data_IF_190013668136
#
_entry.id   IF_190013668136
#
_cell.length_a   1.000
_cell.length_b   1.000
_cell.length_c   1.000
_cell.angle_alpha   90.00
_cell.angle_beta   90.00
_cell.angle_gamma   90.00
#
_symmetry.space_group_name_H-M   'P 1'
#
loop_
_entity.id
_entity.type
_entity.pdbx_description
1 polymer ?
#
# COMPACT_ATOMS: atom_id res chain seq x y z
N UNK A 1 -33.49 80.43 -31.45
CA UNK A 1 -34.53 79.93 -31.15
C UNK A 1 -34.23 78.69 -29.75
N UNK A 2 -34.25 78.85 -28.73
CA UNK A 2 -33.58 77.86 -27.78
C UNK A 2 -34.47 76.63 -27.71
N UNK A 3 -33.94 75.51 -28.12
CA UNK A 3 -34.42 74.13 -27.60
C UNK A 3 -33.84 73.44 -26.30
N UNK A 4 -33.90 73.21 -25.45
CA UNK A 4 -33.75 72.55 -24.29
C UNK A 4 -34.02 70.67 -24.51
N UNK A 5 -32.75 69.71 -24.56
CA UNK A 5 -33.12 68.36 -24.50
C UNK A 5 -32.75 68.30 -22.48
N UNK A 6 -33.91 67.57 -21.98
CA UNK A 6 -33.98 67.26 -21.45
C UNK A 6 -33.02 65.91 -21.34
N UNK A 7 -31.96 65.57 -19.88
CA UNK A 7 -31.07 64.12 -19.76
C UNK A 7 -31.94 63.45 -18.88
N UNK A 8 -32.10 62.12 -19.82
CA UNK A 8 -32.63 60.98 -18.80
C UNK A 8 -31.73 60.10 -17.65
N UNK A 9 -31.63 60.53 -16.54
CA UNK A 9 -31.14 59.43 -15.83
C UNK A 9 -31.39 58.50 -15.47
N UNK A 10 -30.54 56.96 -15.95
CA UNK A 10 -30.65 56.05 -15.99
C UNK A 10 -30.21 55.64 -14.41
N UNK A 11 -30.82 55.26 -13.30
CA UNK A 11 -30.37 54.06 -12.10
C UNK A 11 -30.09 53.23 -11.93
N UNK A 12 -28.90 53.03 -12.07
CA UNK A 12 -28.95 51.29 -12.14
C UNK A 12 -29.04 50.83 -11.01
N UNK A 13 -29.75 49.97 -10.50
CA UNK A 13 -29.57 49.15 -9.17
C UNK A 13 -29.08 48.26 -9.33
N UNK A 14 -27.60 48.02 -8.59
CA UNK A 14 -26.94 46.99 -8.10
C UNK A 14 -27.44 46.16 -7.49
N UNK A 15 -27.84 45.11 -7.95
CA UNK A 15 -28.58 44.01 -6.71
C UNK A 15 -27.36 43.36 -6.03
N UNK A 16 -26.71 43.80 -5.15
CA UNK A 16 -25.77 42.67 -4.12
C UNK A 16 -26.10 41.17 -3.80
N UNK A 17 -26.06 40.18 -4.45
CA UNK A 17 -26.12 38.84 -3.63
C UNK A 17 -25.33 38.60 -3.03
N UNK A 18 -25.17 38.57 -1.80
CA UNK A 18 -24.81 37.86 -0.65
C UNK A 18 -24.99 36.88 -1.11
N UNK A 19 -24.07 35.79 -1.18
CA UNK A 19 -23.90 34.25 -1.31
C UNK A 19 -23.12 34.39 -0.25
N UNK A 20 -23.93 33.40 1.13
CA UNK A 20 -23.68 33.02 2.21
C UNK A 20 -22.77 31.74 2.12
N UNK A 21 -21.66 31.69 1.66
CA UNK A 21 -21.12 29.95 2.27
C UNK A 21 -20.99 29.68 3.22
N UNK A 22 -22.12 28.68 3.64
CA UNK A 22 -22.06 28.04 4.34
C UNK A 22 -20.97 27.07 4.59
N UNK A 23 -19.98 27.52 5.56
CA UNK A 23 -18.62 26.80 5.57
C UNK A 23 -19.39 25.38 6.64
N UNK A 24 -19.70 24.36 6.12
CA UNK A 24 -19.77 22.96 6.50
C UNK A 24 -18.13 23.02 7.41
N UNK A 25 -18.27 23.35 8.82
CA UNK A 25 -17.32 23.01 9.72
C UNK A 25 -17.42 21.54 9.73
N UNK A 26 -16.03 21.09 8.71
CA UNK A 26 -16.14 19.71 9.57
C UNK A 26 -15.27 19.80 11.18
N UNK A 27 -16.38 19.23 11.20
CA UNK A 27 -15.44 18.28 13.51
C UNK A 27 -14.37 18.45 13.37
N UNK A 28 -13.80 19.42 13.61
CA UNK A 28 -12.10 19.18 13.94
C UNK A 28 -11.66 17.94 14.90
N UNK A 29 -11.38 16.81 14.75
CA UNK A 29 -10.97 15.54 15.29
C UNK A 29 -9.91 16.43 15.99
N UNK A 30 -10.28 16.34 17.58
CA UNK A 30 -9.35 16.98 18.47
C UNK A 30 -7.51 15.92 18.37
N UNK A 31 -6.61 16.56 17.80
CA UNK A 31 -5.56 16.42 17.17
C UNK A 31 -4.64 15.91 18.64
N UNK A 32 -5.16 16.38 19.80
CA UNK A 32 -4.08 15.78 20.97
C UNK A 32 -4.78 14.72 21.53
N UNK A 33 -6.50 14.27 21.13
CA UNK A 33 -6.50 13.07 21.62
C UNK A 33 -6.32 11.70 20.83
N UNK A 34 -5.73 12.54 19.59
CA UNK A 34 -5.22 10.93 18.35
C UNK A 34 -3.89 10.74 18.67
N UNK A 35 -3.18 12.40 19.23
CA UNK A 35 -1.65 11.57 19.87
C UNK A 35 -1.71 11.05 21.22
N UNK A 36 -2.55 11.11 21.74
CA UNK A 36 -2.56 10.55 23.47
C UNK A 36 -2.99 8.60 22.70
N UNK A 37 -3.93 8.46 21.52
CA UNK A 37 -4.00 7.29 21.25
C UNK A 37 -2.88 6.18 20.63
N UNK A 38 -2.20 7.29 19.59
CA UNK A 38 -0.78 6.58 19.07
C UNK A 38 0.16 6.55 19.96
N UNK A 39 0.38 7.37 21.26
CA UNK A 39 1.36 7.18 22.04
C UNK A 39 1.09 6.37 22.76
N UNK A 40 -0.12 5.50 23.04
CA UNK A 40 -0.28 4.38 24.14
C UNK A 40 -0.47 3.51 23.72
N UNK A 41 -0.23 3.15 22.12
CA UNK A 41 -0.12 1.91 21.46
C UNK A 41 1.00 2.02 21.23
N UNK A 42 1.99 2.56 20.92
CA UNK A 42 3.25 2.49 20.43
C UNK A 42 4.54 2.96 20.71
N UNK A 43 4.34 3.88 21.82
CA UNK A 43 5.42 3.94 23.23
C UNK A 43 6.38 2.55 23.74
N UNK A 44 4.96 1.62 24.35
CA UNK A 44 5.43 0.14 25.06
C UNK A 44 6.02 -0.49 24.04
N UNK A 45 5.69 -0.56 22.77
CA UNK A 45 6.63 -1.22 21.10
C UNK A 45 8.20 -0.42 21.22
N UNK A 46 8.30 0.48 21.26
CA UNK A 46 9.16 1.53 21.12
C UNK A 46 10.17 1.35 22.33
N UNK A 47 10.21 0.75 23.51
CA UNK A 47 10.42 0.31 24.47
C UNK A 47 10.91 -0.76 24.78
N UNK A 48 9.71 -1.54 24.47
CA UNK A 48 9.96 -3.32 24.43
C UNK A 48 10.97 -3.96 23.71
N UNK A 49 10.76 -3.25 22.46
CA UNK A 49 12.05 -4.07 21.20
C UNK A 49 12.80 -2.96 20.69
N UNK A 50 13.12 -2.44 21.83
CA UNK A 50 14.37 -0.83 21.04
C UNK A 50 14.52 -0.16 20.30
N UNK A 51 12.79 -0.09 19.66
CA UNK A 51 12.99 0.18 18.31
C UNK A 51 13.61 1.89 18.34
N UNK A 52 14.74 2.42 17.67
CA UNK A 52 15.38 3.18 17.51
C UNK A 52 14.37 4.59 16.69
N UNK A 53 13.73 4.28 15.74
CA UNK A 53 13.06 5.14 14.87
C UNK A 53 11.91 4.61 14.66
N UNK A 54 10.29 5.60 14.90
CA UNK A 54 9.35 4.89 14.00
C UNK A 54 8.46 6.08 13.62
N UNK A 55 7.96 6.14 12.61
CA UNK A 55 7.29 7.40 12.05
C UNK A 55 5.60 6.58 11.96
N UNK A 56 4.83 7.44 12.44
CA UNK A 56 3.70 6.62 12.27
C UNK A 56 2.42 8.03 11.41
N UNK A 57 1.70 7.66 10.40
CA UNK A 57 0.84 8.54 9.93
C UNK A 57 -0.83 8.02 9.56
N UNK A 58 -1.56 8.44 10.25
CA UNK A 58 -2.85 8.09 10.59
C UNK A 58 -3.90 9.25 9.40
N UNK A 59 -4.56 8.97 9.16
CA UNK A 59 -5.73 9.64 7.90
C UNK A 59 -7.20 9.53 8.50
N UNK A 60 -7.85 10.84 8.59
CA UNK A 60 -9.47 10.55 9.45
C UNK A 60 -9.76 11.63 8.28
N UNK A 61 -10.90 11.10 7.43
CA UNK A 61 -11.25 11.67 6.55
C UNK A 61 -10.74 12.31 5.50
N UNK A 62 -9.87 11.86 5.58
CA UNK A 62 -8.54 12.77 4.64
C UNK A 62 -8.13 13.88 5.32
N UNK A 63 -8.06 13.76 5.95
CA UNK A 63 -7.10 14.66 6.91
C UNK A 63 -5.63 14.45 7.89
N UNK A 64 -4.50 13.90 7.41
CA UNK A 64 -3.40 13.77 7.73
C UNK A 64 -2.70 13.56 9.48
N UNK A 65 -2.65 12.80 10.20
CA UNK A 65 -1.69 13.43 10.91
C UNK A 65 -0.38 12.58 11.62
N UNK A 66 0.70 13.13 12.00
CA UNK A 66 2.22 12.63 11.70
C UNK A 66 2.62 12.33 13.01
N UNK A 67 3.66 11.74 13.37
CA UNK A 67 4.09 11.33 14.79
C UNK A 67 5.27 10.52 15.17
N UNK A 68 5.64 11.17 14.99
CA UNK A 68 7.53 10.69 14.62
C UNK A 68 8.03 10.74 16.31
N UNK A 69 8.72 9.25 16.57
CA UNK A 69 9.48 8.85 17.46
C UNK A 69 11.26 8.59 17.02
N UNK A 70 11.85 8.82 18.02
CA UNK A 70 13.50 8.48 17.88
C UNK A 70 14.32 9.00 16.91
N UNK A 71 15.25 8.26 16.47
CA UNK A 71 16.45 8.66 15.40
C UNK A 71 16.31 7.73 14.30
N UNK A 72 16.67 8.71 13.05
CA UNK A 72 17.20 7.45 12.03
C UNK A 72 18.14 6.79 11.75
N UNK A 73 19.10 6.99 12.67
CA UNK A 73 20.47 6.71 12.37
C UNK A 73 21.09 6.58 14.07
N UNK A 74 21.28 5.52 14.79
CA UNK A 74 22.34 5.32 16.12
C UNK A 74 23.23 5.92 16.34
N UNK A 75 23.61 6.14 15.06
CA UNK A 75 25.07 6.62 14.57
C UNK A 75 24.93 8.08 14.57
N UNK A 76 23.94 8.67 13.82
CA UNK A 76 24.21 9.85 13.47
C UNK A 76 22.80 11.14 14.72
N UNK A 77 22.34 10.11 15.56
CA UNK A 77 21.33 10.74 16.02
C UNK A 77 20.12 11.67 15.83
N UNK A 78 19.92 11.59 13.79
CA UNK A 78 19.24 12.38 13.01
C UNK A 78 17.59 11.56 13.51
N UNK A 79 17.18 12.91 14.27
CA UNK A 79 15.88 12.51 14.48
C UNK A 79 14.49 12.37 13.23
N UNK A 80 14.29 11.45 13.09
CA UNK A 80 12.78 10.54 12.81
C UNK A 80 11.77 11.74 12.49
N UNK A 81 11.59 12.35 11.01
CA UNK A 81 10.51 13.24 10.18
C UNK A 81 9.78 12.40 9.41
N UNK A 82 8.47 13.21 9.18
CA UNK A 82 7.34 12.75 8.20
C UNK A 82 7.93 12.83 6.53
N UNK A 83 9.38 13.15 6.53
CA UNK A 83 10.35 13.07 4.95
C UNK A 83 11.15 11.87 5.43
N UNK A 84 11.73 11.42 6.28
CA UNK A 84 12.72 10.16 6.67
C UNK A 84 12.20 8.86 5.41
N UNK A 85 12.66 8.37 5.18
CA UNK A 85 12.78 7.31 3.78
C UNK A 85 13.01 5.74 5.04
N UNK A 86 12.17 5.14 4.54
CA UNK A 86 12.06 3.52 5.27
C UNK A 86 11.86 2.54 4.07
N UNK A 87 12.35 1.52 4.29
CA UNK A 87 12.30 0.31 3.47
C UNK A 87 10.76 0.11 4.01
N UNK A 88 10.03 -0.37 3.25
CA UNK A 88 8.66 -1.12 3.31
C UNK A 88 8.03 -2.14 3.11
N UNK A 89 9.44 -3.14 2.59
CA UNK A 89 9.62 -4.27 2.21
C UNK A 89 8.18 -5.00 1.18
N UNK A 90 7.34 -6.10 1.69
CA UNK A 90 6.86 -6.61 1.32
C UNK A 90 5.32 -5.46 0.93
N UNK A 91 5.12 -4.50 1.70
CA UNK A 91 4.17 -3.05 1.22
C UNK A 91 4.21 -2.48 -0.01
N UNK A 92 5.58 -2.98 -0.98
CA UNK A 92 5.66 -2.59 -1.99
C UNK A 92 5.14 -3.36 -3.17
N UNK A 93 4.61 -4.36 -2.79
CA UNK A 93 3.67 -5.12 -3.65
C UNK A 93 2.55 -4.21 -3.76
N UNK A 94 1.73 -3.33 -3.19
CA UNK A 94 0.60 -2.58 -3.34
C UNK A 94 0.92 -1.69 -4.76
N UNK A 95 2.06 -1.42 -4.76
CA UNK A 95 2.40 -0.98 -5.91
C UNK A 95 2.54 -1.42 -7.39
N UNK A 96 3.21 -2.45 -7.14
CA UNK A 96 3.22 -3.56 -7.85
C UNK A 96 1.80 -4.33 -8.65
N UNK A 97 1.00 -4.44 -7.93
CA UNK A 97 0.04 -4.32 -8.22
C UNK A 97 -1.06 -3.28 -9.10
N UNK A 98 -0.95 -2.13 -7.84
CA UNK A 98 -1.64 -0.71 -8.51
C UNK A 98 -1.27 -0.87 -10.27
N UNK A 99 -0.15 -0.75 -10.00
CA UNK A 99 1.10 -0.39 -11.55
C UNK A 99 0.07 -1.86 -12.87
N UNK A 100 0.26 -2.81 -12.46
CA UNK A 100 -0.60 -4.11 -12.97
C UNK A 100 -1.95 -3.55 -13.41
N UNK A 101 -2.84 -3.02 -12.14
CA UNK A 101 -3.99 -3.21 -12.45
C UNK A 101 -4.28 -1.51 -13.22
N UNK A 102 -3.46 -0.62 -13.38
CA UNK A 102 -3.54 0.47 -14.11
C UNK A 102 -3.25 0.02 -15.61
N UNK A 103 -2.46 -0.95 -15.88
CA UNK A 103 -2.10 -1.41 -17.10
C UNK A 103 -3.14 -1.94 -18.19
N UNK A 104 -4.05 -2.87 -16.95
CA UNK A 104 -5.19 -3.14 -17.64
C UNK A 104 -5.79 -2.03 -17.85
N UNK A 105 -6.51 -0.88 -17.00
CA UNK A 105 -7.46 -0.01 -17.20
C UNK A 105 -6.51 0.45 -18.52
N UNK A 106 -5.73 0.87 -18.84
CA UNK A 106 -4.70 1.34 -20.12
C UNK A 106 -5.17 0.78 -21.44
N UNK A 107 -5.39 -0.56 -20.80
CA UNK A 107 -5.70 -1.83 -22.42
C UNK A 107 -4.84 -2.71 -22.52
N UNK A 108 -3.20 -2.38 -21.86
CA UNK A 108 -2.51 -2.73 -22.19
C UNK A 108 -1.85 -4.47 -22.04
N UNK A 109 -2.17 -5.15 -21.05
CA UNK A 109 -2.67 -6.19 -20.39
C UNK A 109 -4.11 -6.95 -20.21
N UNK A 110 -4.54 -7.86 -20.35
CA UNK A 110 -5.86 -8.05 -18.93
C UNK A 110 -5.03 -9.38 -18.03
N UNK A 111 -5.47 -9.01 -16.90
CA UNK A 111 -4.95 -9.91 -15.56
C UNK A 111 -5.70 -10.99 -15.66
N UNK A 112 -6.76 -11.48 -16.61
CA UNK A 112 -7.29 -13.03 -16.83
C UNK A 112 -6.00 -13.29 -17.62
N UNK A 113 -5.47 -13.01 -18.65
CA UNK A 113 -4.23 -14.15 -19.73
C UNK A 113 -3.53 -14.53 -18.78
N UNK A 114 -3.21 -15.13 -19.36
CA UNK A 114 -1.50 -16.25 -19.33
C UNK A 114 -0.34 -15.22 -18.84
N UNK A 115 0.75 -16.00 -17.68
CA UNK A 115 1.88 -15.22 -18.33
C UNK A 115 2.60 -15.53 -18.89
N UNK A 116 2.93 -16.60 -19.71
CA UNK A 116 3.62 -16.72 -20.93
C UNK A 116 3.05 -16.12 -22.36
N UNK A 117 1.69 -15.40 -22.31
CA UNK A 117 1.34 -14.27 -23.39
C UNK A 117 2.47 -13.31 -23.54
N UNK A 118 2.92 -12.87 -22.08
CA UNK A 118 3.47 -11.43 -21.84
C UNK A 118 5.24 -12.04 -21.54
N UNK A 119 5.23 -13.55 -21.78
CA UNK A 119 6.85 -13.73 -21.53
C UNK A 119 6.64 -14.78 -22.42
N UNK A 120 7.21 -15.03 -23.61
CA UNK A 120 7.03 -15.58 -24.63
C UNK A 120 8.04 -17.09 -24.57
N UNK A 121 8.89 -16.96 -23.83
CA UNK A 121 10.30 -17.84 -23.45
C UNK A 121 9.47 -18.95 -22.46
N UNK A 122 8.36 -18.32 -21.56
CA UNK A 122 7.41 -19.50 -21.33
C UNK A 122 6.56 -20.20 -21.83
N UNK A 123 6.45 -19.90 -22.90
CA UNK A 123 5.54 -21.21 -23.90
C UNK A 123 5.68 -22.48 -23.81
N UNK A 124 4.79 -23.13 -23.25
CA UNK A 124 5.04 -24.51 -23.73
C UNK A 124 5.09 -24.82 -22.01
N UNK A 125 5.37 -24.01 -20.95
CA UNK A 125 5.06 -24.56 -19.68
C UNK A 125 4.40 -24.28 -18.80
N UNK A 126 4.39 -24.47 -17.32
CA UNK A 126 3.32 -24.41 -16.72
C UNK A 126 3.07 -23.00 -16.69
N UNK A 127 3.45 -21.96 -17.51
CA UNK A 127 2.92 -20.68 -17.11
C UNK A 127 1.78 -20.35 -18.41
N UNK A 128 1.50 -21.26 -18.98
CA UNK A 128 0.25 -21.06 -19.79
C UNK A 128 -1.15 -21.30 -18.63
N UNK A 129 -0.77 -21.63 -18.21
CA UNK A 129 -2.15 -22.04 -16.85
C UNK A 129 -2.32 -21.30 -15.79
N UNK A 130 -1.17 -20.23 -15.73
CA UNK A 130 -0.83 -19.02 -14.77
C UNK A 130 -1.54 -18.05 -14.81
N UNK A 131 -2.53 -17.42 -14.70
CA UNK A 131 -3.10 -16.06 -15.20
C UNK A 131 -2.21 -14.78 -14.04
N UNK A 132 -1.92 -13.58 -14.66
CA UNK A 132 -1.77 -12.29 -13.93
C UNK A 132 -2.30 -12.39 -12.75
N UNK A 133 -4.07 -12.50 -12.61
CA UNK A 133 -4.36 -13.05 -11.49
C UNK A 133 -4.05 -13.62 -10.34
N UNK A 134 -3.36 -15.32 -10.77
CA UNK A 134 -2.72 -16.08 -9.62
C UNK A 134 -1.39 -15.11 -9.43
N UNK A 135 -0.16 -14.61 -10.18
CA UNK A 135 1.01 -14.31 -9.51
C UNK A 135 0.38 -13.18 -8.88
N UNK A 136 -0.62 -12.27 -8.93
CA UNK A 136 -1.07 -11.21 -8.37
C UNK A 136 -1.58 -11.81 -6.65
N UNK A 137 -2.09 -12.92 -6.69
CA UNK A 137 -2.74 -13.16 -5.49
C UNK A 137 -2.27 -14.33 -4.89
N UNK A 138 -0.75 -14.77 -5.12
CA UNK A 138 -0.20 -15.89 -4.57
C UNK A 138 -0.75 -16.94 -4.46
N UNK A 139 -1.39 -16.97 -5.66
CA UNK A 139 -1.78 -18.69 -6.10
C UNK A 139 -1.48 -19.33 -7.76
N UNK A 140 -0.01 -18.83 -8.13
CA UNK A 140 0.61 -19.81 -8.94
C UNK A 140 0.50 -21.19 -9.50
N UNK A 141 0.54 -21.81 -7.45
CA UNK A 141 0.46 -23.09 -7.16
C UNK A 141 1.58 -23.72 -7.13
N UNK A 142 2.50 -22.87 -6.12
CA UNK A 142 3.75 -22.94 -5.18
C UNK A 142 4.80 -22.41 -5.85
N UNK A 143 4.91 -21.20 -6.34
CA UNK A 143 5.98 -20.80 -6.41
C UNK A 143 6.91 -20.64 -5.18
N UNK A 144 8.68 -20.52 -5.13
CA UNK A 144 9.63 -20.52 -3.94
C UNK A 144 8.99 -18.71 -3.15
N UNK A 145 9.14 -18.76 -1.98
CA UNK A 145 8.97 -17.52 -1.33
C UNK A 145 10.12 -16.42 -2.12
N UNK A 146 11.05 -17.10 -2.57
CA UNK A 146 11.84 -15.76 -3.08
C UNK A 146 12.89 -16.25 -4.21
N UNK A 147 13.33 -15.77 -5.01
CA UNK A 147 14.16 -16.09 -6.32
C UNK A 147 15.35 -16.86 -5.41
N UNK A 148 15.83 -18.51 -6.01
CA UNK A 148 16.46 -18.75 -5.61
C UNK A 148 18.29 -18.57 -5.45
N UNK A 149 19.09 -18.37 -4.73
CA UNK A 149 20.59 -17.78 -4.57
C UNK A 149 20.86 -17.75 -6.04
N UNK A 150 21.43 -19.10 -6.13
CA UNK A 150 21.54 -19.10 -8.18
C UNK A 150 21.38 -18.44 -9.13
N UNK A 151 20.25 -17.48 -8.94
CA UNK A 151 19.77 -16.85 -9.89
C UNK A 151 19.86 -15.70 -9.96
N UNK A 152 21.17 -15.12 -10.55
CA UNK A 152 21.46 -13.67 -10.78
C UNK A 152 21.42 -12.33 -11.49
N UNK A 153 20.72 -13.11 -12.86
CA UNK A 153 20.34 -12.23 -14.03
C UNK A 153 18.53 -12.96 -14.53
N UNK A 154 18.17 -12.29 -15.36
CA UNK A 154 16.59 -12.05 -15.62
C UNK A 154 16.42 -13.25 -16.42
N UNK A 155 18.11 -14.08 -17.45
CA UNK A 155 17.85 -14.74 -18.17
C UNK A 155 17.71 -16.10 -17.48
N UNK A 156 19.29 -16.18 -16.66
CA UNK A 156 18.36 -17.55 -15.36
C UNK A 156 17.09 -17.87 -15.06
N UNK A 157 16.79 -16.75 -14.57
CA UNK A 157 15.17 -16.87 -13.86
C UNK A 157 14.40 -17.35 -15.08
N UNK A 158 14.07 -16.96 -16.47
CA UNK A 158 13.48 -17.18 -17.47
C UNK A 158 13.68 -19.06 -17.34
N UNK A 159 15.00 -18.99 -17.53
CA UNK A 159 15.57 -20.66 -17.81
C UNK A 159 15.05 -21.48 -16.30
N UNK A 160 15.45 -20.72 -14.96
CA UNK A 160 14.63 -21.85 -13.96
C UNK A 160 12.84 -21.75 -14.02
N UNK A 161 12.32 -20.87 -14.37
CA UNK A 161 10.48 -20.71 -14.73
C UNK A 161 10.23 -21.91 -15.60
N UNK A 162 10.55 -21.46 -16.74
CA UNK A 162 10.84 -22.65 -17.87
C UNK A 162 10.87 -23.99 -17.61
N UNK A 163 11.84 -24.57 -16.62
CA UNK A 163 11.90 -25.82 -16.16
C UNK A 163 10.70 -25.80 -15.02
N UNK A 164 10.29 -24.89 -14.08
CA UNK A 164 9.50 -25.20 -12.78
C UNK A 164 8.12 -25.76 -13.15
N UNK A 165 7.78 -26.79 -11.82
CA UNK A 165 6.69 -27.25 -11.42
C UNK A 165 5.99 -27.34 -10.57
N UNK A 166 4.54 -27.18 -11.11
CA UNK A 166 3.77 -26.74 -9.67
C UNK A 166 3.72 -27.68 -9.08
N UNK A 167 3.35 -27.87 -7.57
CA UNK A 167 3.26 -28.48 -6.81
C UNK A 167 1.58 -28.65 -6.39
N UNK A 168 0.63 -27.52 -6.86
CA UNK A 168 -0.53 -27.51 -6.99
C UNK A 168 -1.43 -27.00 -8.32
N UNK A 169 -2.78 -27.36 -8.63
CA UNK A 169 -3.44 -26.64 -9.63
C UNK A 169 -2.99 -24.64 -9.31
N UNK A 170 -3.35 -23.88 -10.53
CA UNK A 170 -3.22 -22.93 -10.50
C UNK A 170 -4.64 -22.48 -9.98
N UNK A 171 -4.87 -21.37 -8.76
CA UNK A 171 -6.10 -20.95 -8.17
C UNK A 171 -6.48 -21.96 -7.15
N UNK A 172 -5.54 -22.93 -6.89
CA UNK A 172 -6.19 -24.37 -5.55
C UNK A 172 -5.51 -23.66 -4.30
N UNK A 173 -4.44 -23.56 -4.72
CA UNK A 173 -3.61 -23.24 -3.00
C UNK A 173 -2.45 -21.32 -3.36
N UNK A 174 -2.56 -20.92 -2.06
CA UNK A 174 -1.96 -19.48 -2.13
C UNK A 174 -0.45 -20.13 -1.08
N UNK A 175 0.41 -19.89 -2.12
CA UNK A 175 1.70 -19.80 -1.40
C UNK A 175 2.09 -18.72 -1.49
N UNK A 176 2.69 -17.82 -0.44
CA UNK A 176 3.18 -16.10 -0.57
C UNK A 176 4.54 -16.76 -1.34
N UNK A 177 4.71 -15.68 -2.19
CA UNK A 177 6.45 -15.20 -3.19
C UNK A 177 6.35 -14.37 -3.82
N UNK A 178 7.52 -13.47 -3.84
CA UNK A 178 7.97 -12.81 -4.02
C UNK A 178 8.33 -12.84 -5.77
N UNK A 179 8.84 -13.69 -5.95
CA UNK A 179 9.00 -14.58 -7.55
C UNK A 179 7.55 -14.15 -8.46
N UNK A 180 6.21 -14.57 -8.11
CA UNK A 180 4.95 -14.66 -8.41
C UNK A 180 4.71 -13.16 -8.49
N UNK A 181 4.59 -12.50 -7.63
CA UNK A 181 4.57 -10.73 -7.79
C UNK A 181 5.13 -10.14 -8.64
N UNK A 182 6.68 -10.38 -8.33
CA UNK A 182 7.47 -9.83 -8.98
C UNK A 182 7.14 -10.11 -10.17
N UNK A 183 7.86 -11.37 -11.03
CA UNK A 183 6.85 -11.73 -12.62
C UNK A 183 5.76 -10.60 -13.08
N UNK A 184 5.04 -10.23 -12.16
CA UNK A 184 3.61 -9.74 -12.45
C UNK A 184 4.16 -8.19 -12.48
N UNK A 185 5.04 -7.79 -11.49
CA UNK A 185 5.35 -6.48 -11.99
C UNK A 185 6.24 -6.32 -13.12
N UNK A 186 7.24 -7.08 -13.49
CA UNK A 186 7.82 -6.94 -14.46
C UNK A 186 7.13 -7.39 -15.89
N UNK A 187 5.92 -8.40 -16.19
CA UNK A 187 4.95 -8.15 -17.19
C UNK A 187 3.99 -6.53 -17.34
N UNK A 188 3.67 -6.43 -16.04
CA UNK A 188 3.50 -4.65 -15.67
C UNK A 188 3.82 -3.74 -16.65
N UNK A 189 5.03 -3.55 -16.18
CA UNK A 189 6.16 -2.34 -16.40
C UNK A 189 6.26 -2.81 -18.17
N UNK A 190 6.78 -3.82 -18.13
CA UNK A 190 6.98 -4.31 -20.22
C UNK A 190 6.07 -4.23 -20.70
N UNK A 191 4.62 -4.02 -20.32
CA UNK A 191 3.43 -3.91 -21.46
C UNK A 191 3.03 -2.45 -21.61
N UNK A 192 3.82 -1.42 -20.69
CA UNK A 192 3.77 -0.36 -20.60
C UNK A 192 4.82 0.56 -21.36
N UNK A 193 6.05 -0.13 -21.91
CA UNK A 193 6.91 0.07 -22.39
C UNK A 193 8.11 0.58 -21.70
N UNK A 194 8.47 0.41 -20.45
CA UNK A 194 8.92 0.55 -19.00
C UNK A 194 10.08 0.24 -18.50
N UNK A 195 10.96 0.48 -17.74
CA UNK A 195 11.51 -0.36 -17.10
C UNK A 195 10.95 -0.44 -15.82
N UNK A 196 10.66 -1.32 -14.60
CA UNK A 196 9.87 -0.90 -13.31
C UNK A 196 10.33 0.06 -12.40
N UNK A 197 11.35 0.69 -12.40
CA UNK A 197 11.59 1.56 -12.11
C UNK A 197 11.06 2.95 -12.46
N UNK A 198 11.30 3.00 -13.68
CA UNK A 198 10.50 4.26 -14.64
C UNK A 198 9.07 3.91 -14.68
N UNK A 199 8.56 3.07 -14.48
CA UNK A 199 7.12 2.99 -14.48
C UNK A 199 6.28 3.34 -12.98
N UNK A 200 7.53 3.11 -11.69
CA UNK A 200 7.22 3.86 -10.64
C UNK A 200 7.50 5.25 -10.23
N UNK A 201 8.65 5.35 -10.46
CA UNK A 201 9.48 6.65 -9.70
C UNK A 201 8.60 8.07 -11.08
N UNK A 202 8.71 7.49 -12.34
CA UNK A 202 8.46 8.51 -13.57
C UNK A 202 6.95 8.68 -13.60
N UNK A 203 5.98 7.39 -13.37
CA UNK A 203 4.52 8.00 -13.44
C UNK A 203 3.66 7.62 -12.52
N UNK A 204 4.19 6.22 -11.93
CA UNK A 204 3.04 5.76 -10.57
C UNK A 204 3.13 6.62 -9.67
N UNK A 205 4.01 7.19 -9.03
CA UNK A 205 4.34 7.88 -7.84
C UNK A 205 4.16 9.27 -7.97
N UNK A 206 4.38 10.05 -8.64
CA UNK A 206 4.21 11.60 -9.46
C UNK A 206 2.59 11.77 -9.56
N UNK A 207 1.98 10.55 -10.71
CA UNK A 207 0.21 10.78 -10.15
C UNK A 207 -0.20 10.80 -8.99
N UNK A 208 0.10 9.58 -8.36
CA UNK A 208 -0.49 10.12 -6.36
C UNK A 208 0.63 10.99 -5.64
N UNK A 209 0.97 11.53 -5.99
CA UNK A 209 1.36 12.97 -5.51
C UNK A 209 2.70 12.36 -4.51
N UNK A 210 3.22 11.58 -4.72
CA UNK A 210 3.91 10.59 -3.75
C UNK A 210 5.51 11.19 -4.30
N UNK A 211 6.34 12.32 -3.77
CA UNK A 211 7.53 12.81 -3.72
C UNK A 211 8.92 12.34 -3.72
N UNK A 212 8.59 11.73 -2.45
CA UNK A 212 9.87 10.55 -1.71
C UNK A 212 9.79 9.51 -1.30
N UNK A 213 9.55 9.18 -2.83
CA UNK A 213 9.25 7.61 -3.29
C UNK A 213 10.04 6.80 -3.95
N UNK A 214 10.69 5.85 -3.60
CA UNK A 214 12.05 5.54 -4.72
C UNK A 214 12.35 4.31 -4.39
N UNK A 215 12.74 3.69 -5.85
CA UNK A 215 13.40 2.10 -5.74
C UNK A 215 14.97 2.32 -5.71
N UNK A 216 15.52 3.14 -6.19
CA UNK A 216 16.56 3.48 -6.08
C UNK A 216 17.19 5.62 -5.17
N UNK A 217 17.13 5.38 -4.14
CA UNK A 217 17.50 6.22 -3.74
C UNK A 217 18.70 7.65 -4.06
N UNK A 218 18.07 8.63 -4.76
CA UNK A 218 19.02 9.64 -5.30
C UNK A 218 20.16 9.93 -4.45
N UNK A 219 21.15 10.74 -4.54
CA UNK A 219 22.12 10.66 -3.64
C UNK A 219 21.76 11.58 -2.86
N UNK A 220 21.28 12.80 -3.64
CA UNK A 220 20.79 13.84 -2.32
C UNK A 220 19.91 13.84 -1.72
N UNK A 221 18.91 12.63 -1.54
CA UNK A 221 18.13 11.91 -0.84
C UNK A 221 18.55 11.25 0.46
N UNK A 222 20.06 10.57 0.05
CA UNK A 222 20.79 9.45 1.19
C UNK A 222 20.65 9.81 2.56
N UNK A 223 20.96 11.57 2.57
CA UNK A 223 20.70 11.76 3.95
C UNK A 223 19.52 11.87 4.72
N UNK A 224 18.02 11.51 4.18
CA UNK A 224 17.12 11.42 4.64
C UNK A 224 16.54 9.57 4.82
N UNK A 225 17.21 8.38 3.90
CA UNK A 225 17.15 7.42 4.37
C UNK A 225 17.71 6.56 5.67
N UNK A 226 17.04 6.35 6.63
CA UNK A 226 17.38 5.74 7.21
C UNK A 226 17.96 4.64 7.46
N UNK A 227 18.98 4.68 8.47
CA UNK A 227 19.64 2.65 9.32
C UNK A 227 18.51 2.24 9.74
N UNK A 228 18.71 0.81 8.90
CA UNK A 228 17.43 -0.23 9.30
C UNK A 228 18.97 -0.96 10.61
N UNK A 229 17.59 -1.46 11.18
CA UNK A 229 18.50 -2.35 12.23
C UNK A 229 17.99 -4.17 12.61
N UNK A 230 18.78 -4.81 12.27
CA UNK A 230 18.00 -6.52 12.77
C UNK A 230 17.81 -6.51 14.29
N UNK A 231 17.05 -7.61 14.20
CA UNK A 231 16.58 -8.05 15.84
C UNK A 231 17.31 -7.65 16.45
N UNK A 232 18.87 -8.19 16.40
CA UNK A 232 19.82 -8.28 17.12
C UNK A 232 20.61 -6.55 17.15
N UNK A 233 20.18 -5.98 16.45
CA UNK A 233 21.00 -4.22 16.78
C UNK A 233 21.96 -4.14 15.38
N UNK A 234 22.29 -5.17 14.74
CA UNK A 234 22.85 -4.71 13.55
C UNK A 234 22.57 -3.84 12.37
N UNK A 235 23.45 -3.01 12.13
CA UNK A 235 22.94 -1.83 11.18
C UNK A 235 22.67 -2.82 9.36
N UNK A 236 21.73 -2.66 9.09
CA UNK A 236 21.41 -3.51 7.96
C UNK A 236 20.73 -2.30 6.80
N UNK A 237 20.66 -2.69 5.81
CA UNK A 237 19.67 -2.05 4.63
C UNK A 237 19.56 -2.99 3.43
N UNK A 238 18.30 -2.98 2.60
CA UNK A 238 18.06 -4.03 1.71
C UNK A 238 19.33 -4.04 0.72
N UNK A 239 19.98 -5.45 0.28
CA UNK A 239 20.77 -5.79 -0.51
C UNK A 239 20.04 -6.53 -2.16
N UNK A 240 19.62 -5.49 -3.20
CA UNK A 240 18.48 -5.92 -4.23
C UNK A 240 18.84 -7.20 -4.77
N UNK A 241 18.07 -8.21 -4.94
CA UNK A 241 18.33 -9.24 -5.84
C UNK A 241 17.22 -9.27 -7.20
N UNK A 242 17.28 -10.38 -8.24
CA UNK A 242 16.57 -10.47 -8.96
C UNK A 242 15.13 -10.19 -8.30
N UNK A 243 14.41 -9.40 -8.89
CA UNK A 243 13.21 -9.24 -8.67
C UNK A 243 12.41 -8.54 -7.85
N UNK A 244 13.42 -7.99 -6.97
CA UNK A 244 13.90 -7.05 -5.67
C UNK A 244 12.76 -5.63 -6.05
N UNK A 245 13.11 -5.09 -7.03
CA UNK A 245 12.33 -4.09 -7.17
C UNK A 245 10.87 -3.97 -7.15
N UNK A 246 10.11 -5.03 -7.96
CA UNK A 246 9.00 -5.57 -7.84
C UNK A 246 8.16 -6.27 -6.59
N UNK A 247 9.12 -6.78 -5.98
CA UNK A 247 8.61 -7.60 -4.84
C UNK A 247 8.56 -6.43 -3.21
N UNK A 248 9.73 -5.96 -2.76
CA UNK A 248 9.68 -4.88 -1.80
C UNK A 248 10.96 -4.11 -1.88
N UNK A 249 10.85 -3.39 -3.08
CA UNK A 249 12.19 -2.52 -3.07
C UNK A 249 11.71 -0.73 -2.88
N UNK A 250 10.51 -1.00 -2.34
CA UNK A 250 10.19 0.35 -2.28
C UNK A 250 10.30 1.16 -1.07
N UNK A 251 11.50 2.38 -1.36
CA UNK A 251 11.71 3.42 -0.09
C UNK A 251 10.90 4.36 -0.07
N UNK A 252 10.26 4.53 0.82
CA UNK A 252 9.22 5.86 1.09
C UNK A 252 8.92 6.44 2.33
N UNK A 253 8.63 7.73 2.43
CA UNK A 253 8.43 8.12 3.91
C UNK A 253 6.41 7.69 4.40
N UNK A 254 6.49 8.40 5.75
CA UNK A 254 5.24 8.63 5.83
C UNK A 254 3.84 9.20 5.09
N UNK A 255 4.38 10.12 4.88
CA UNK A 255 3.73 11.11 4.02
C UNK A 255 3.09 10.60 2.97
N UNK A 256 4.01 10.61 2.28
CA UNK A 256 3.55 9.75 0.99
C UNK A 256 2.69 8.26 1.26
N UNK A 257 3.07 7.62 1.95
CA UNK A 257 2.49 6.48 2.03
C UNK A 257 1.05 6.59 2.48
N UNK A 258 0.52 7.49 3.73
CA UNK A 258 -0.40 7.82 3.90
C UNK A 258 -1.28 8.46 2.90
N UNK A 259 -0.47 9.00 1.82
CA UNK A 259 -1.33 9.80 0.77
C UNK A 259 -1.69 8.09 -0.09
N UNK A 260 -1.13 7.52 -0.45
CA UNK A 260 -1.57 6.69 -0.84
C UNK A 260 -2.59 5.58 -0.10
N UNK A 261 -3.00 5.03 0.88
CA UNK A 261 -3.76 4.90 1.73
C UNK A 261 -4.85 5.70 1.56
N UNK A 262 -5.17 7.47 1.63
CA UNK A 262 -5.94 7.96 1.33
C UNK A 262 -6.57 7.82 -0.25
N UNK A 263 -5.58 7.88 -1.22
CA UNK A 263 -6.06 7.04 -2.71
C UNK A 263 -6.47 6.23 -2.42
N UNK A 264 -6.51 4.62 -1.77
CA UNK A 264 -7.06 3.75 -1.74
C UNK A 264 -8.13 3.71 -1.16
N UNK A 265 -8.67 4.34 0.02
CA UNK A 265 -9.82 5.48 0.08
C UNK A 265 -10.54 5.95 -0.64
N UNK A 266 -10.79 6.75 -1.60
CA UNK A 266 -11.14 7.52 -2.37
C UNK A 266 -11.25 8.76 -1.44
N UNK A 267 -10.51 9.02 -0.94
CA UNK A 267 -10.72 10.47 0.29
C UNK A 267 -9.89 11.45 -0.19
N UNK A 268 -8.78 11.34 -1.10
CA UNK A 268 -8.13 12.31 -1.60
C UNK A 268 -8.37 11.87 -3.23
N UNK A 269 -8.49 12.93 -3.92
CA UNK A 269 -8.67 13.07 -5.28
C UNK A 269 -7.32 12.80 -6.12
N UNK A 270 -7.49 12.00 -7.72
CA UNK A 270 -6.41 11.66 -8.39
C UNK A 270 -6.82 10.90 -9.40
N UNK A 271 -6.11 10.87 -10.76
CA UNK A 271 -6.54 10.71 -12.44
C UNK A 271 -7.48 9.81 -12.20
N UNK A 272 -8.99 9.75 -13.03
CA UNK A 272 -10.02 8.64 -12.93
C UNK A 272 -9.53 7.69 -13.24
N UNK A 273 -8.33 6.98 -14.37
CA UNK A 273 -8.12 5.82 -14.74
C UNK A 273 -7.20 5.60 -13.64
N UNK A 274 -6.49 6.07 -12.96
CA UNK A 274 -5.31 5.46 -11.48
C UNK A 274 -6.37 5.33 -10.47
N UNK A 275 -7.68 6.47 -10.49
CA UNK A 275 -8.58 5.89 -9.27
C UNK A 275 -9.58 5.03 -9.26
N UNK A 276 -9.55 4.24 -11.07
CA UNK A 276 -10.06 3.06 -11.08
C UNK A 276 -9.14 1.57 -10.90
N UNK A 277 -8.04 1.83 -11.01
CA UNK A 277 -6.85 0.92 -11.36
C UNK A 277 -6.76 0.60 -9.46
N UNK A 278 -6.44 1.36 -8.77
CA UNK A 278 -6.48 1.59 -7.44
C UNK A 278 -7.88 0.72 -6.67
N UNK A 279 -8.99 1.01 -7.38
CA UNK A 279 -10.36 0.97 -6.58
C UNK A 279 -10.32 -1.00 -7.07
N UNK A 280 -9.92 -1.79 -8.24
CA UNK A 280 -9.75 -2.91 -9.28
C UNK A 280 -8.53 -3.70 -8.51
N UNK A 281 -7.51 -3.31 -7.74
CA UNK A 281 -6.83 -3.78 -6.53
C UNK A 281 -7.53 -4.44 -5.41
N UNK A 282 -8.83 -4.04 -4.76
CA UNK A 282 -9.57 -4.22 -4.48
C UNK A 282 -10.74 -5.53 -3.80
N UNK A 283 -10.41 -6.01 -5.60
CA UNK A 283 -11.26 -7.08 -6.25
C UNK A 283 -10.86 -8.25 -5.18
N UNK A 284 -12.16 -8.91 -4.58
CA UNK A 284 -11.56 -10.24 -4.02
C UNK A 284 -11.93 -11.12 -5.12
N UNK A 285 -10.04 -12.25 -4.86
CA UNK A 285 -10.17 -13.33 -6.19
C UNK A 285 -10.57 -14.51 -5.60
N UNK A 286 -9.72 -14.62 -4.39
CA UNK A 286 -9.79 -16.19 -3.31
C UNK A 286 -10.25 -15.96 -2.06
N UNK A 287 -10.83 -17.16 -1.50
CA UNK A 287 -11.25 -17.06 0.19
C UNK A 287 -10.28 -17.88 0.63
N UNK A 288 -9.50 -17.32 1.52
CA UNK A 288 -8.58 -18.00 2.03
C UNK A 288 -8.83 -18.74 3.58
N UNK A 289 -8.64 -19.71 4.50
CA UNK A 289 -8.95 -19.73 6.04
C UNK A 289 -9.32 -18.37 6.35
N UNK A 290 -8.81 -17.56 6.95
CA UNK A 290 -9.13 -16.06 7.42
C UNK A 290 -9.53 -15.01 6.32
N UNK A 291 -9.19 -14.48 5.61
CA UNK A 291 -9.58 -13.39 4.55
C UNK A 291 -9.99 -13.70 3.40
N UNK A 292 -9.96 -12.95 2.64
CA UNK A 292 -10.00 -12.41 0.93
C UNK A 292 -9.00 -11.60 0.92
N UNK A 293 -8.61 -12.95 -0.31
CA UNK A 293 -6.84 -12.09 -1.11
C UNK A 293 -7.77 -11.37 -2.16
N UNK A 294 -7.48 -10.05 -2.28
CA UNK A 294 -7.62 -9.26 -3.35
C UNK A 294 -6.20 -9.22 -4.15
N UNK A 295 -6.11 -8.62 -5.00
CA UNK A 295 -4.54 -8.03 -5.69
C UNK A 295 -3.49 -7.39 -4.98
N UNK A 296 -2.85 -8.49 -4.12
CA UNK A 296 -1.93 -8.33 -2.69
C UNK A 296 -2.75 -7.80 -1.38
N UNK A 297 -3.72 -7.14 -1.67
CA UNK A 297 -4.25 -7.12 -0.52
C UNK A 297 -4.97 -8.09 0.65
N UNK A 298 -5.22 -7.68 1.78
CA UNK A 298 -5.73 -8.94 2.35
C UNK A 298 -7.18 -8.01 3.01
N UNK A 299 -7.99 -8.62 2.63
CA UNK A 299 -9.42 -8.03 3.22
C UNK A 299 -10.09 -9.08 3.49
N UNK A 300 -10.74 -8.23 5.09
CA UNK A 300 -11.65 -8.69 6.08
C UNK A 300 -13.03 -8.00 6.03
N UNK A 301 -14.35 -8.88 6.58
CA UNK A 301 -15.14 -8.08 6.74
C UNK A 301 -15.01 -7.43 8.46
N UNK A 302 -15.70 -6.00 7.80
CA UNK A 302 -15.34 -5.20 9.36
C UNK A 302 -17.06 -5.10 9.99
N UNK A 303 -16.98 -5.10 11.21
CA UNK A 303 -16.02 -4.97 12.09
C UNK A 303 -15.02 -6.41 12.64
N UNK A 304 -13.81 -6.33 12.30
CA UNK A 304 -13.19 -7.71 12.27
C UNK A 304 -12.39 -7.83 14.09
N UNK A 305 -12.54 -8.63 15.00
CA UNK A 305 -12.03 -9.29 15.60
C UNK A 305 -10.61 -9.20 15.61
N UNK A 306 -9.73 -9.14 16.36
CA UNK A 306 -8.26 -8.65 16.67
C UNK A 306 -7.53 -10.12 16.03
N UNK A 307 -8.19 -11.18 16.68
CA UNK A 307 -7.86 -12.41 17.16
C UNK A 307 -7.78 -13.13 15.52
N UNK A 308 -8.63 -12.98 14.60
CA UNK A 308 -8.36 -13.23 13.34
C UNK A 308 -7.91 -12.59 12.22
N UNK A 309 -7.65 -11.04 12.33
CA UNK A 309 -6.20 -10.10 12.19
C UNK A 309 -4.90 -10.90 12.36
N UNK A 310 -4.71 -11.55 13.23
CA UNK A 310 -3.82 -11.81 13.99
C UNK A 310 -3.57 -13.26 13.29
N UNK A 311 -4.22 -14.17 13.21
CA UNK A 311 -4.34 -15.12 12.48
C UNK A 311 -4.03 -15.50 10.98
N UNK A 312 -4.51 -14.36 10.09
CA UNK A 312 -4.41 -14.00 8.78
C UNK A 312 -3.18 -13.20 8.51
N UNK A 313 -2.29 -12.32 9.82
CA UNK A 313 -1.14 -11.94 9.47
C UNK A 313 -0.11 -12.65 10.44
N UNK A 314 -0.36 -14.32 10.39
CA UNK A 314 0.88 -15.48 10.87
C UNK A 314 1.76 -15.87 10.01
N UNK A 315 2.36 -15.78 10.32
CA UNK A 315 4.27 -16.42 9.59
C UNK A 315 3.77 -17.50 8.68
N UNK A 316 3.27 -18.23 8.85
CA UNK A 316 2.42 -19.70 8.75
C UNK A 316 1.66 -19.39 7.15
N UNK A 317 0.75 -17.93 7.16
CA UNK A 317 0.77 -17.84 5.63
C UNK A 317 1.82 -17.42 4.61
N UNK A 318 2.73 -16.94 5.17
CA UNK A 318 3.85 -16.49 4.59
C UNK A 318 4.69 -17.69 3.96
N UNK A 319 5.23 -18.67 5.13
CA UNK A 319 6.19 -19.92 4.81
C UNK A 319 5.28 -21.03 4.29
N UNK A 320 3.85 -21.98 5.11
CA UNK A 320 2.94 -22.77 4.82
C UNK A 320 2.04 -22.67 3.68
N UNK A 321 1.78 -21.54 3.88
CA UNK A 321 0.38 -21.62 2.49
C UNK A 321 -0.33 -21.84 2.87
N UNK A 322 -1.81 -21.77 2.32
CA UNK A 322 -3.05 -22.27 2.16
C UNK A 322 -3.78 -22.35 1.38
N UNK A 323 -4.93 -23.17 1.46
CA UNK A 323 -6.06 -23.84 0.79
C UNK A 323 -6.48 -22.34 0.06
N UNK A 324 -6.41 -22.32 -1.24
CA UNK A 324 -7.49 -20.61 -1.73
C UNK A 324 -8.71 -21.62 -2.34
N UNK A 325 -10.15 -20.78 -2.35
CA UNK A 325 -10.68 -21.01 -3.40
C UNK A 325 -11.32 -19.86 -3.79
N UNK A 326 -11.69 -20.12 -5.23
CA UNK A 326 -11.74 -19.11 -6.02
C UNK A 326 -13.04 -18.36 -6.16
N UNK A 327 -12.68 -17.29 -6.35
CA UNK A 327 -14.59 -16.42 -5.86
C UNK A 327 -14.93 -16.19 -7.86
N UNK A 328 -16.35 -17.18 -7.62
CA UNK A 328 -17.01 -16.77 -9.17
C UNK A 328 -18.33 -16.42 -8.98
N UNK A 329 -18.46 -15.14 -9.46
CA UNK A 329 -17.50 -14.04 -9.77
C UNK A 329 -16.97 -13.81 -8.67
N UNK A 330 -15.79 -12.60 -9.06
CA UNK A 330 -15.37 -12.06 -8.07
C UNK A 330 -15.80 -11.25 -7.46
N UNK A 331 -15.12 -11.00 -6.14
CA UNK A 331 -16.02 -10.15 -5.08
C UNK A 331 -15.32 -8.72 -5.79
N UNK A 332 -16.83 -7.75 -6.12
CA UNK A 332 -16.30 -6.61 -6.30
C UNK A 332 -15.55 -5.88 -4.80
N UNK A 333 -15.66 -4.88 -5.02
CA UNK A 333 -14.77 -3.87 -4.25
C UNK A 333 -15.70 -3.26 -2.91
N UNK A 334 -15.26 -3.71 -1.67
CA UNK A 334 -16.74 -3.22 -0.94
C UNK A 334 -15.89 -2.60 0.25
N UNK A 335 -16.98 -1.69 0.83
CA UNK A 335 -16.61 -0.28 1.77
C UNK A 335 -16.63 -0.73 2.93
N UNK A 336 -17.32 -1.97 3.63
CA UNK A 336 -17.26 -2.13 5.29
C UNK A 336 -16.51 -3.40 5.50
N UNK A 337 -15.09 -2.89 4.77
CA UNK A 337 -14.23 -3.86 5.01
C UNK A 337 -12.60 -3.48 5.40
N UNK A 338 -11.90 -4.37 6.57
CA UNK A 338 -10.94 -3.95 6.90
C UNK A 338 -9.70 -4.46 5.93
N UNK A 339 -9.23 -3.73 5.51
CA UNK A 339 -7.90 -3.81 4.60
C UNK A 339 -6.79 -3.56 4.84
N UNK A 340 -5.85 -4.29 4.97
CA UNK A 340 -4.36 -4.25 5.12
C UNK A 340 -3.22 -4.88 4.40
N UNK A 341 -2.10 -4.77 4.74
CA UNK A 341 -0.92 -5.29 4.08
C UNK A 341 0.92 -4.92 4.83
N UNK A 342 1.22 -6.15 5.10
CA UNK A 342 2.41 -5.92 6.09
C UNK A 342 4.04 -5.96 5.28
N UNK A 343 4.87 -5.32 5.33
CA UNK A 343 6.14 -5.26 4.36
C UNK A 343 7.32 -5.36 6.04
N UNK A 344 8.30 -6.15 5.86
CA UNK A 344 9.26 -6.42 6.17
C UNK A 344 10.99 -6.69 5.47
N UNK A 345 11.68 -5.79 6.02
CA UNK A 345 13.06 -6.44 5.54
C UNK A 345 13.67 -6.89 6.66
N UNK A 346 15.21 -7.25 6.80
CA UNK A 346 16.16 -7.15 7.60
C UNK A 346 16.36 -6.45 8.37
N UNK A 347 16.41 -5.01 8.31
CA UNK A 347 16.09 -4.12 8.96
C UNK A 347 15.42 -3.01 9.41
N UNK A 348 14.15 -3.19 8.87
CA UNK A 348 12.64 -2.64 8.75
C UNK A 348 11.20 -3.20 9.02
N UNK A 349 10.29 -2.27 8.82
CA UNK A 349 9.09 -2.84 9.55
C UNK A 349 8.09 -1.96 9.06
N UNK A 350 7.45 -2.51 8.58
CA UNK A 350 6.43 -2.06 8.05
C UNK A 350 4.40 -2.35 8.12
N UNK A 351 3.90 -1.56 8.60
CA UNK A 351 2.24 -1.81 8.19
C UNK A 351 1.57 -0.88 7.85
N UNK A 352 0.45 -1.16 6.80
CA UNK A 352 -0.37 -0.09 6.27
C UNK A 352 -2.27 -1.11 6.36
N UNK A 353 -3.20 -0.42 6.78
CA UNK A 353 -4.86 -0.90 6.99
C UNK A 353 -5.39 0.47 6.75
N UNK A 354 -6.75 0.28 6.09
CA UNK A 354 -7.30 1.28 6.12
C UNK A 354 -8.66 0.43 6.26
N UNK A 355 -9.56 1.39 6.72
CA UNK A 355 -11.28 0.83 6.73
C UNK A 355 -12.13 1.88 6.08
N UNK A 356 -12.59 1.60 4.54
CA UNK A 356 -12.95 2.73 3.63
C UNK A 356 -14.39 3.23 4.10
N UNK A 357 -15.54 2.40 4.58
CA UNK A 357 -16.51 2.89 5.09
C UNK A 357 -16.29 3.83 6.20
N UNK A 358 -15.14 3.93 6.80
CA UNK A 358 -15.10 4.67 8.24
C UNK A 358 -14.21 6.16 7.62
N UNK A 359 -13.26 5.80 6.31
CA UNK A 359 -12.56 6.61 5.90
C UNK A 359 -11.48 6.71 7.29
N UNK A 360 -10.73 6.02 7.72
CA UNK A 360 -9.51 6.49 8.54
C UNK A 360 -9.12 4.69 8.19
N UNK A 361 -7.73 5.24 7.99
CA UNK A 361 -6.51 4.61 7.63
C UNK A 361 -5.25 4.81 8.53
N UNK A 362 -4.10 3.98 8.27
CA UNK A 362 -2.78 3.90 9.62
C UNK A 362 -1.76 3.26 8.24
N UNK A 363 -0.44 4.16 8.84
CA UNK A 363 0.68 4.01 8.43
C UNK A 363 1.98 3.42 9.51
N UNK A 364 2.32 2.43 9.82
CA UNK A 364 3.84 1.91 10.70
C UNK A 364 4.54 2.06 10.05
N UNK A 365 5.67 2.80 10.38
CA UNK A 365 7.40 2.68 9.72
C UNK A 365 7.94 2.50 10.84
N UNK A 366 9.37 1.20 11.24
CA UNK A 366 9.91 1.15 11.67
C UNK A 366 11.26 1.07 11.20
N UNK A 367 12.48 1.62 11.73
CA UNK A 367 14.13 0.93 11.19
C UNK A 367 14.19 0.34 12.31
N UNK A 368 13.83 -0.68 12.69
CA UNK A 368 13.89 -1.87 12.93
C UNK A 368 13.20 -3.15 13.00
N UNK A 369 14.16 -4.27 12.47
CA UNK A 369 13.02 -6.03 12.57
C UNK A 369 12.11 -5.98 14.15
N UNK A 370 10.77 -6.44 13.96
CA UNK A 370 9.94 -6.49 15.24
C UNK A 370 8.89 -7.44 14.79
N UNK A 371 8.46 -8.32 15.81
CA UNK A 371 7.61 -9.00 15.65
C UNK A 371 6.08 -8.50 14.97
N UNK A 372 5.73 -9.00 14.04
CA UNK A 372 4.41 -8.71 13.14
C UNK A 372 3.32 -8.15 13.73
N UNK A 373 2.77 -9.56 14.69
CA UNK A 373 1.40 -9.77 15.49
C UNK A 373 1.70 -7.85 16.46
N UNK A 374 2.62 -7.41 16.52
CA UNK A 374 2.96 -6.32 17.81
C UNK A 374 2.32 -4.86 16.70
N UNK A 375 2.82 -4.81 15.53
CA UNK A 375 1.96 -3.54 14.45
C UNK A 375 0.89 -4.10 14.25
N UNK A 376 0.36 -5.18 14.18
CA UNK A 376 -0.76 -5.57 13.88
C UNK A 376 -1.67 -4.69 14.86
N UNK A 377 -1.78 -5.32 16.00
CA UNK A 377 -2.17 -4.75 17.79
C UNK A 377 -2.15 -3.44 17.48
N UNK A 378 -1.08 -2.95 17.78
CA UNK A 378 -1.25 -1.28 17.78
C UNK A 378 -1.68 -0.68 16.60
N UNK A 379 -1.81 -1.10 14.92
CA UNK A 379 -2.44 -0.24 14.24
C UNK A 379 -4.10 -0.79 14.37
N UNK A 380 -4.88 -1.81 14.69
CA UNK A 380 -6.11 -2.61 15.48
C UNK A 380 -6.51 -1.56 16.74
N UNK A 381 -5.43 -1.08 17.38
CA UNK A 381 -6.18 -0.42 18.94
C UNK A 381 -6.17 0.95 18.23
N UNK A 382 -5.33 1.34 17.43
CA UNK A 382 -5.51 3.02 17.45
C UNK A 382 -6.89 3.29 15.81
N UNK A 383 -7.09 2.26 15.19
CA UNK A 383 -8.40 2.03 14.32
C UNK A 383 -9.23 2.04 15.35
N UNK A 384 -9.11 0.99 16.09
CA UNK A 384 -10.56 0.74 16.61
C UNK A 384 -10.94 2.18 17.66
N UNK A 385 -10.10 2.97 18.41
CA UNK A 385 -9.94 3.71 18.92
C UNK A 385 -10.59 5.01 18.59
N UNK A 386 -10.29 5.45 17.17
CA UNK A 386 -10.51 6.49 16.29
C UNK A 386 -11.93 6.07 16.01
N UNK A 387 -12.66 5.05 15.41
CA UNK A 387 -13.91 4.74 15.12
C UNK A 387 -14.82 4.74 16.05
N UNK A 388 -14.34 4.51 17.46
CA UNK A 388 -15.27 4.49 18.25
C UNK A 388 -15.53 6.14 18.83
N UNK A 389 -14.63 7.18 19.00
CA UNK A 389 -14.62 8.66 18.84
C UNK A 389 -15.64 8.82 17.94
N UNK A 390 -15.40 8.37 16.64
CA UNK A 390 -16.46 9.23 15.46
C UNK A 390 -17.62 8.65 15.67
N UNK A 391 -18.04 7.46 15.99
CA UNK A 391 -19.49 7.13 16.47
C UNK A 391 -19.98 7.82 17.50
N UNK A 392 -19.63 8.32 18.67
CA UNK A 392 -19.81 9.37 19.29
C UNK A 392 -20.13 10.85 19.81
N UNK A 393 -19.37 10.62 18.70
CA UNK A 393 -19.82 12.50 17.81
C UNK A 393 -20.88 12.31 16.79
N UNK A 394 -21.45 11.24 16.29
CA UNK A 394 -22.47 11.58 15.23
C UNK A 394 -23.82 11.17 16.14
N UNK A 395 -23.52 10.42 17.18
CA UNK A 395 -24.91 9.95 18.47
C UNK A 395 -25.16 11.22 19.11
N UNK A 396 -24.39 12.53 18.83
CA UNK A 396 -24.44 13.52 20.07
C UNK A 396 -25.54 14.73 19.07
N UNK A 397 -25.25 14.45 17.86
CA UNK A 397 -25.79 15.74 16.69
C UNK A 397 -26.82 14.90 16.22
#
# INVERSE_FOLDING_TARGET
MRGNTMGRINILYFLSFFLTANSFAAGNVDQSGIKDIVDNAVTPLIQKYNIPGMAIAVTVNGESYFYNYGVASKETQQRITNKTLFEIGSLSKTFTATLASYAQVNGRLLLSDSASKYLPSLRGSSFDNVSLINLGTHTAGGLPLQVPDSIGNTDQLMDYLKHWKPTHAAGTYRKYSNLSIGMLGMIAAKSMDASFEDALEKKLFPALGMTHSYINVPADQMKNYAQGYTTKDAPVRVNPGVLASEAYGVKTDSADLIRFIEANMQVTHVDGKLQQAIGDTHTGYFKTGEFTQDLIWEQYAYPVPLKRLLAGNAASFVYDGSLATKLSPPLQPQKEVFINKTGSTNGFSSYAAFIPAKKIGIVILANKSYPVDQRVIAAFQILDQLDNKSSQKESKK
#
